data_IF_686573029389
#
_entry.id   IF_686573029389
#
_cell.length_a   1.000
_cell.length_b   1.000
_cell.length_c   1.000
_cell.angle_alpha   90.00
_cell.angle_beta   90.00
_cell.angle_gamma   90.00
#
_symmetry.space_group_name_H-M   'P 1'
#
loop_
_entity.id
_entity.type
_entity.pdbx_description
1 polymer ?
#
# COMPACT_ATOMS: atom_id res chain seq x y z
N UNK A 1 -8.18 -8.56 -2.14
CA UNK A 1 -7.04 -8.07 -1.39
C UNK A 1 -6.90 -6.98 -0.61
N UNK A 2 -5.98 -5.81 -0.86
CA UNK A 2 -6.33 -4.60 0.16
C UNK A 2 -6.23 -3.48 -0.68
N UNK A 3 -4.76 -3.06 -0.60
CA UNK A 3 -4.86 -1.76 -0.73
C UNK A 3 -3.33 -1.18 -1.37
N UNK A 4 -3.35 -0.28 -2.31
CA UNK A 4 -2.58 0.61 -3.11
C UNK A 4 -2.01 2.20 -3.05
N UNK A 5 -1.05 2.14 -2.86
CA UNK A 5 -0.71 3.93 -3.54
C UNK A 5 0.12 4.34 -4.76
N UNK A 6 -0.70 4.42 -5.68
CA UNK A 6 -0.07 5.13 -6.88
C UNK A 6 1.11 6.16 -6.91
N UNK A 7 1.19 6.66 -8.19
CA UNK A 7 2.55 7.82 -8.61
C UNK A 7 2.06 8.37 -9.03
N UNK A 8 2.50 9.77 -9.56
CA UNK A 8 2.36 10.60 -11.31
C UNK A 8 3.63 11.52 -11.43
N UNK A 9 3.85 11.36 -13.03
CA UNK A 9 5.13 12.18 -13.10
C UNK A 9 5.10 13.82 -12.78
N UNK A 10 6.41 14.21 -12.61
CA UNK A 10 6.64 15.72 -13.07
C UNK A 10 8.15 16.14 -12.91
N UNK A 11 8.40 16.58 -13.63
CA UNK A 11 10.07 17.20 -14.13
C UNK A 11 10.94 17.20 -13.58
N UNK A 12 12.45 17.96 -14.30
CA UNK A 12 13.86 17.60 -14.04
C UNK A 12 14.10 17.90 -12.56
N UNK A 13 15.19 17.34 -11.77
CA UNK A 13 15.97 17.50 -10.30
C UNK A 13 16.55 18.46 -10.64
N UNK A 14 15.49 19.59 -9.95
CA UNK A 14 16.36 21.11 -9.17
C UNK A 14 16.07 20.51 -7.66
N UNK A 15 17.33 20.67 -7.18
CA UNK A 15 18.09 20.45 -5.80
C UNK A 15 17.06 21.71 -5.06
N UNK A 16 17.09 21.40 -3.73
CA UNK A 16 17.30 21.73 -2.69
C UNK A 16 16.11 21.47 -1.15
N UNK A 17 16.80 21.52 -0.19
CA UNK A 17 16.68 21.48 1.14
C UNK A 17 15.45 20.13 1.76
N UNK A 18 15.62 20.06 3.17
CA UNK A 18 14.63 18.69 4.07
C UNK A 18 13.27 19.82 4.48
N UNK A 19 12.85 19.52 3.45
CA UNK A 19 11.16 20.41 4.05
C UNK A 19 10.61 19.67 5.09
N UNK A 20 10.31 20.24 5.54
CA UNK A 20 9.37 20.53 7.03
C UNK A 20 8.11 19.49 6.33
N UNK A 21 7.96 18.45 7.47
CA UNK A 21 6.64 17.80 7.37
C UNK A 21 5.55 18.76 7.71
N UNK A 22 4.19 18.86 6.32
CA UNK A 22 3.70 19.66 6.02
C UNK A 22 1.94 19.18 6.59
N UNK A 23 1.29 19.46 6.59
CA UNK A 23 0.22 19.41 6.85
C UNK A 23 -0.41 17.79 6.91
N UNK A 24 0.32 16.49 7.04
CA UNK A 24 -0.42 15.53 7.20
C UNK A 24 -1.74 14.98 6.76
N UNK A 25 -1.77 14.50 5.73
CA UNK A 25 -3.38 14.37 4.94
C UNK A 25 -3.65 13.06 6.21
N UNK A 26 -4.53 12.91 7.04
CA UNK A 26 -5.02 12.42 7.78
C UNK A 26 -6.42 11.61 6.46
N UNK A 27 -6.36 10.44 6.41
CA UNK A 27 -7.43 9.51 5.41
C UNK A 27 -8.44 8.97 6.23
N UNK A 28 -8.28 9.01 7.76
CA UNK A 28 -9.09 8.42 8.52
C UNK A 28 -10.80 9.44 8.65
N UNK A 29 -11.57 8.66 7.69
CA UNK A 29 -12.61 9.39 7.80
C UNK A 29 -14.14 8.88 7.63
N UNK A 30 -15.34 9.05 7.48
CA UNK A 30 -16.66 8.08 6.79
C UNK A 30 -16.13 8.51 5.23
N UNK A 31 -15.52 8.98 5.19
CA UNK A 31 -15.32 9.55 3.76
C UNK A 31 -14.15 9.12 2.68
N UNK A 32 -13.44 8.40 3.81
CA UNK A 32 -12.24 7.67 3.25
C UNK A 32 -12.17 7.12 1.60
N UNK A 33 -13.34 6.29 1.46
CA UNK A 33 -13.46 5.55 0.42
C UNK A 33 -13.56 6.63 -1.00
N UNK A 34 -14.11 7.79 -0.99
CA UNK A 34 -14.10 8.56 -2.14
C UNK A 34 -12.35 9.16 -2.37
N UNK A 35 -11.45 8.92 -1.86
CA UNK A 35 -10.03 8.93 -2.05
C UNK A 35 -9.41 7.83 -2.99
N UNK A 36 -10.14 6.78 -3.25
CA UNK A 36 -9.77 5.76 -4.24
C UNK A 36 -10.46 5.84 -5.22
N UNK A 37 -10.07 4.61 -6.28
CA UNK A 37 -10.56 4.07 -7.48
C UNK A 37 -10.90 2.70 -7.09
N UNK A 38 -11.87 1.89 -7.18
CA UNK A 38 -12.00 0.32 -6.97
C UNK A 38 -11.90 -0.18 -8.22
N UNK A 39 -10.77 -1.19 -8.46
CA UNK A 39 -10.30 -2.19 -9.20
C UNK A 39 -11.98 -3.16 -9.24
N UNK A 40 -12.18 -3.36 -10.59
CA UNK A 40 -12.74 -4.14 -10.91
C UNK A 40 -12.67 -5.14 -12.24
N UNK A 41 -10.99 -5.24 -12.57
CA UNK A 41 -11.00 -5.59 -13.76
C UNK A 41 -10.25 -7.06 -13.21
N UNK A 42 -9.76 -8.10 -14.32
CA UNK A 42 -9.48 -9.56 -13.90
C UNK A 42 -8.16 -9.13 -12.86
N UNK A 43 -7.89 -10.20 -11.85
CA UNK A 43 -6.57 -10.32 -10.97
C UNK A 43 -5.24 -9.98 -12.38
N UNK A 44 -4.55 -9.05 -12.01
CA UNK A 44 -2.99 -9.36 -12.47
C UNK A 44 -2.13 -10.46 -12.01
N UNK A 45 -2.57 -11.20 -10.78
CA UNK A 45 -1.78 -11.84 -10.31
C UNK A 45 -2.31 -13.14 -10.54
N UNK A 46 -3.45 -13.15 -11.15
CA UNK A 46 -4.37 -14.66 -11.81
C UNK A 46 -4.89 -15.55 -10.73
N UNK A 47 -5.33 -14.43 -9.28
CA UNK A 47 -5.59 -15.33 -7.77
C UNK A 47 -7.57 -15.78 -8.60
N UNK A 48 -8.00 -16.47 -7.43
CA UNK A 48 -9.10 -16.83 -7.31
C UNK A 48 -10.21 -15.57 -6.98
N UNK A 49 -10.13 -15.12 -7.60
CA UNK A 49 -11.09 -13.88 -6.90
C UNK A 49 -12.17 -12.98 -8.34
N UNK A 50 -12.91 -12.12 -7.34
CA UNK A 50 -13.77 -10.87 -8.67
C UNK A 50 -13.92 -9.81 -7.57
N UNK A 51 -13.66 -8.47 -8.03
CA UNK A 51 -13.58 -7.49 -7.49
C UNK A 51 -14.73 -6.66 -7.85
N UNK A 52 -15.14 -6.27 -6.52
CA UNK A 52 -16.68 -5.42 -6.60
C UNK A 52 -16.23 -3.97 -6.89
N UNK A 53 -16.87 -3.07 -7.59
CA UNK A 53 -17.22 -1.74 -7.16
C UNK A 53 -17.24 -1.35 -5.98
N UNK A 54 -17.47 -0.03 -5.56
CA UNK A 54 -18.19 0.45 -4.12
C UNK A 54 -19.61 0.28 -3.52
N UNK A 55 -19.87 0.43 -4.66
CA UNK A 55 -21.61 -0.22 -4.42
C UNK A 55 -21.64 -1.23 -4.44
N UNK A 56 -21.57 -1.72 -5.21
CA UNK A 56 -21.81 -3.72 -4.51
C UNK A 56 -21.23 -3.96 -3.32
N UNK A 57 -19.44 -3.64 -3.22
CA UNK A 57 -19.25 -4.20 -1.96
C UNK A 57 -19.64 -3.27 -0.82
N UNK A 58 -20.13 -2.20 -0.86
CA UNK A 58 -20.92 -1.95 0.40
C UNK A 58 -22.35 -2.63 0.31
N UNK A 59 -23.51 -2.67 -0.42
CA UNK A 59 -24.56 -3.26 -0.74
C UNK A 59 -24.40 -4.83 0.02
N UNK A 60 -23.04 -5.17 0.03
CA UNK A 60 -22.98 -6.99 0.45
C UNK A 60 -21.73 -6.51 1.92
N UNK A 61 -21.94 -5.28 2.34
CA UNK A 61 -21.38 -5.09 3.52
C UNK A 61 -19.95 -5.57 3.61
N UNK A 62 -19.19 -5.76 2.93
CA UNK A 62 -17.64 -5.83 2.74
C UNK A 62 -16.85 -4.48 2.82
N UNK A 63 -17.41 -3.23 2.96
CA UNK A 63 -16.68 -2.23 3.46
C UNK A 63 -17.40 -1.23 4.31
N UNK A 64 -16.72 -0.67 4.82
CA UNK A 64 -17.95 0.19 5.86
C UNK A 64 -16.22 1.43 5.96
N UNK A 65 -17.08 2.42 6.37
CA UNK A 65 -15.93 4.00 6.96
C UNK A 65 -16.44 4.71 7.64
N UNK A 66 -15.87 4.68 9.13
CA UNK A 66 -16.66 5.88 10.14
C UNK A 66 -15.07 6.64 10.16
N UNK A 67 -15.43 7.84 11.40
CA UNK A 67 -14.54 8.91 11.81
C UNK A 67 -13.33 7.98 12.44
N UNK A 68 -14.05 6.83 12.76
CA UNK A 68 -12.57 6.18 13.85
C UNK A 68 -11.91 4.85 13.25
N UNK A 69 -12.75 4.30 12.21
CA UNK A 69 -12.32 3.05 11.66
C UNK A 69 -12.79 2.71 10.49
N UNK A 70 -12.03 1.97 9.41
CA UNK A 70 -12.17 1.73 8.13
C UNK A 70 -12.55 -0.04 8.16
N UNK A 71 -13.45 -0.58 7.59
CA UNK A 71 -13.31 -2.09 7.65
C UNK A 71 -13.40 -2.21 5.91
N UNK A 72 -12.70 -3.24 5.70
CA UNK A 72 -12.69 -3.74 3.76
C UNK A 72 -12.65 -5.41 4.58
N UNK A 73 -12.99 -6.21 3.68
CA UNK A 73 -13.20 -7.65 3.78
C UNK A 73 -13.45 -8.52 2.32
N UNK A 74 -13.95 -9.19 2.51
CA UNK A 74 -14.07 -10.11 1.29
C UNK A 74 -15.20 -11.10 2.01
N UNK A 75 -16.33 -11.85 0.28
CA UNK A 75 -16.99 -13.21 1.16
C UNK A 75 -16.41 -14.11 1.87
N UNK A 76 -16.65 -14.24 2.59
CA UNK A 76 -16.86 -15.12 3.61
C UNK A 76 -17.97 -16.51 3.61
N UNK A 77 -19.01 -16.08 2.85
CA UNK A 77 -20.28 -16.82 3.31
C UNK A 77 -20.40 -17.69 2.02
N UNK A 78 -20.12 -17.39 0.79
CA UNK A 78 -20.31 -18.06 -0.99
C UNK A 78 -19.32 -19.09 -0.67
N UNK A 79 -20.08 -20.43 -1.73
CA UNK A 79 -19.39 -21.65 -1.86
C UNK A 79 -18.84 -21.32 -3.35
N UNK A 80 -17.60 -21.70 -3.72
CA UNK A 80 -17.14 -21.40 -5.27
C UNK A 80 -15.56 -21.58 -5.00
N UNK A 81 -14.82 -21.70 -6.33
CA UNK A 81 -13.67 -21.64 -6.37
C UNK A 81 -13.44 -20.15 -5.93
N UNK A 82 -13.39 -19.23 -6.84
CA UNK A 82 -13.42 -17.38 -6.87
C UNK A 82 -14.68 -16.66 -5.85
N UNK A 83 -13.61 -15.92 -5.13
CA UNK A 83 -14.85 -15.30 -4.01
C UNK A 83 -14.81 -13.36 -4.26
N UNK A 84 -15.07 -13.13 -3.67
CA UNK A 84 -16.06 -11.83 -3.37
C UNK A 84 -14.84 -10.87 -2.81
N UNK A 85 -14.26 -10.31 -3.27
CA UNK A 85 -13.22 -8.65 -2.28
C UNK A 85 -13.66 -7.70 -2.99
N UNK A 86 -12.31 -6.48 -2.39
CA UNK A 86 -12.21 -5.34 -3.34
C UNK A 86 -10.46 -5.53 -3.13
N UNK A 87 -10.37 -4.26 -4.28
CA UNK A 87 -8.70 -3.78 -4.33
C UNK A 87 -9.33 -2.42 -4.49
N UNK A 88 -8.22 -1.35 -3.81
CA UNK A 88 -8.48 0.02 -4.01
C UNK A 88 -7.34 0.78 -4.03
N UNK A 89 -7.33 1.54 -5.02
CA UNK A 89 -6.23 2.40 -5.57
C UNK A 89 -5.94 3.40 -5.58
N UNK A 90 -5.42 4.91 -4.66
CA UNK A 90 -5.21 5.81 -4.66
C UNK A 90 -5.49 7.01 -5.41
N UNK A 91 -6.34 7.19 -5.62
CA UNK A 91 -6.60 8.85 -6.46
C UNK A 91 -5.31 10.05 -6.50
N UNK A 92 -4.93 10.34 -5.22
CA UNK A 92 -3.77 10.93 -4.81
C UNK A 92 -2.59 9.63 -5.13
N UNK A 93 -1.22 10.68 -5.82
CA UNK A 93 -0.22 9.72 -5.85
C UNK A 93 1.31 10.32 -5.29
N UNK A 94 2.21 9.82 -5.17
CA UNK A 94 3.05 10.60 -4.48
C UNK A 94 4.64 9.65 -5.18
N UNK A 95 5.60 10.75 -5.35
CA UNK A 95 6.90 10.49 -5.66
C UNK A 95 7.55 10.39 -4.16
N UNK A 96 7.41 10.98 -3.11
CA UNK A 96 8.37 10.65 -2.28
C UNK A 96 7.03 10.58 -1.07
N UNK A 97 7.72 10.50 0.27
CA UNK A 97 6.43 10.72 1.48
C UNK A 97 6.84 9.57 3.03
N UNK A 98 6.03 10.19 3.78
CA UNK A 98 6.26 9.21 4.63
C UNK A 98 5.09 8.77 5.12
N UNK A 99 4.48 7.40 5.03
CA UNK A 99 3.79 6.49 4.91
C UNK A 99 3.45 6.09 6.30
N UNK A 100 2.59 5.95 7.14
CA UNK A 100 1.93 5.34 8.18
C UNK A 100 0.43 4.71 8.34
N UNK A 101 0.39 3.97 8.44
CA UNK A 101 -0.70 2.73 8.41
C UNK A 101 -0.74 2.50 9.96
N UNK A 102 -1.85 2.02 10.53
CA UNK A 102 -2.17 1.20 11.94
C UNK A 102 -3.51 0.51 11.42
N UNK A 103 -3.62 -0.70 11.97
CA UNK A 103 -4.44 -1.85 11.57
C UNK A 103 -4.10 -2.55 12.84
N UNK A 104 -5.81 -2.73 13.08
CA UNK A 104 -6.44 -3.74 14.23
C UNK A 104 -5.96 -4.83 13.97
N UNK A 105 -6.18 -5.39 12.37
CA UNK A 105 -6.34 -6.51 12.00
C UNK A 105 -5.58 -6.27 10.67
N UNK A 106 -5.33 -8.17 10.24
CA UNK A 106 -4.83 -8.40 8.88
C UNK A 106 -5.75 -9.67 8.32
N UNK A 107 -5.99 -9.59 7.24
CA UNK A 107 -6.88 -10.99 6.65
C UNK A 107 -5.92 -12.28 6.77
N UNK A 108 -6.06 -13.07 7.33
CA UNK A 108 -5.06 -14.31 7.40
C UNK A 108 -6.48 -16.10 7.07
N UNK A 109 -5.72 -16.56 6.15
CA UNK A 109 -6.50 -18.18 6.41
C UNK A 109 -6.16 -18.96 5.00
N UNK A 110 -6.27 -19.97 4.88
CA UNK A 110 -5.84 -20.88 3.62
C UNK A 110 -6.41 -20.54 2.10
N UNK A 111 -5.30 -19.91 1.47
CA UNK A 111 -5.89 -19.66 0.18
C UNK A 111 -6.04 -18.17 -0.21
N UNK A 112 -6.14 -17.14 1.12
CA UNK A 112 -6.04 -15.59 1.15
C UNK A 112 -4.28 -15.55 0.98
N UNK A 113 -4.63 -14.37 0.18
CA UNK A 113 -3.17 -13.00 0.06
C UNK A 113 -3.45 -11.35 0.10
N UNK A 114 -3.68 -11.13 1.23
CA UNK A 114 -3.50 -10.00 1.42
C UNK A 114 -2.11 -9.07 1.18
N UNK A 115 -2.04 -8.01 1.02
CA UNK A 115 -1.24 -7.04 0.83
C UNK A 115 -1.57 -5.43 1.23
N UNK A 116 -0.94 -4.91 1.39
CA UNK A 116 -0.37 -3.21 1.28
C UNK A 116 0.75 -2.89 1.17
N UNK A 117 0.89 -2.12 -0.47
CA UNK A 117 1.77 -1.90 -1.10
C UNK A 117 1.35 -0.34 -1.59
N UNK A 118 2.60 -0.42 -2.68
CA UNK A 118 3.01 1.21 -3.57
C UNK A 118 3.30 0.63 -4.84
N UNK A 119 2.64 1.12 -6.07
CA UNK A 119 3.49 1.04 -7.14
C UNK A 119 3.16 2.20 -7.72
N UNK A 120 4.24 2.42 -9.19
CA UNK A 120 4.46 3.30 -10.16
C UNK A 120 3.61 3.27 -11.32
N UNK A 121 2.55 4.20 -11.56
CA UNK A 121 2.29 4.19 -12.82
C UNK A 121 2.26 5.69 -13.96
N UNK A 122 1.98 5.49 -14.95
CA UNK A 122 1.78 6.66 -15.91
C UNK A 122 0.81 6.73 -16.86
N UNK A 123 0.27 7.78 -17.18
CA UNK A 123 -1.00 7.66 -18.71
C UNK A 123 -0.63 7.21 -19.89
N UNK A 124 0.79 6.52 -19.99
CA UNK A 124 1.75 5.67 -20.75
C UNK A 124 2.61 4.21 -20.55
N UNK A 125 2.15 3.78 -19.15
CA UNK A 125 2.37 2.88 -18.28
C UNK A 125 2.31 2.43 -17.33
N UNK A 126 1.53 1.25 -17.84
CA UNK A 126 0.97 0.19 -16.52
C UNK A 126 1.76 -0.47 -15.59
N UNK A 127 1.19 -0.74 -14.68
CA UNK A 127 2.12 -1.57 -13.40
C UNK A 127 2.22 -3.20 -14.50
N UNK A 128 3.94 -3.94 -14.15
CA UNK A 128 4.43 -3.46 -13.24
C UNK A 128 5.78 -2.92 -14.00
N UNK A 129 5.45 -2.00 -14.57
CA UNK A 129 6.73 -1.29 -15.54
C UNK A 129 7.84 0.04 -14.49
N UNK A 130 7.08 0.40 -14.07
CA UNK A 130 7.66 1.70 -12.82
C UNK A 130 8.47 0.56 -11.49
N UNK A 131 7.62 -0.71 -10.83
CA UNK A 131 7.34 -0.88 -10.11
C UNK A 131 7.23 -1.21 -9.00
N UNK A 132 7.30 -1.74 -7.59
CA UNK A 132 6.30 -1.79 -6.81
C UNK A 132 6.93 -2.33 -5.98
N UNK A 133 6.53 -1.98 -4.39
CA UNK A 133 7.25 -1.49 -2.95
C UNK A 133 5.94 -2.48 -1.70
N UNK A 134 5.95 -3.45 -1.64
CA UNK A 134 5.34 -4.42 -0.92
C UNK A 134 5.69 -4.29 0.64
N UNK A 135 5.28 -3.51 1.40
CA UNK A 135 5.25 -2.99 2.50
C UNK A 135 4.67 -4.27 3.60
N UNK A 136 3.47 -4.31 3.29
CA UNK A 136 2.74 -5.52 4.29
C UNK A 136 2.48 -6.71 3.15
N UNK A 137 2.92 -7.68 3.15
CA UNK A 137 2.78 -9.03 2.45
C UNK A 137 2.40 -10.15 3.13
N UNK A 138 1.33 -11.00 2.76
CA UNK A 138 1.76 -12.32 3.49
C UNK A 138 0.52 -13.36 2.69
N UNK A 139 1.30 -14.72 2.51
CA UNK A 139 0.17 -15.89 1.59
C UNK A 139 -0.29 -16.67 2.39
N UNK A 140 -1.52 -17.92 2.49
CA UNK A 140 -1.91 -17.92 3.33
C UNK A 140 -2.71 -17.91 4.67
N UNK A 141 -1.09 -18.93 5.50
CA UNK A 141 -1.33 -18.60 7.24
C UNK A 141 0.06 -18.61 7.48
N UNK A 142 0.77 -17.64 6.56
CA UNK A 142 2.02 -17.08 6.81
C UNK A 142 2.20 -16.19 8.03
N UNK A 143 3.05 -16.28 9.45
CA UNK A 143 3.05 -16.06 10.28
C UNK A 143 3.95 -14.71 10.71
N UNK A 144 4.24 -14.44 9.58
CA UNK A 144 5.37 -13.35 9.51
C UNK A 144 4.86 -12.25 7.96
N UNK A 145 5.22 -11.26 8.14
CA UNK A 145 4.98 -10.23 6.61
C UNK A 145 6.31 -10.77 6.06
N UNK A 146 6.32 -10.40 4.42
CA UNK A 146 6.79 -10.12 3.87
C UNK A 146 7.01 -8.75 2.68
N UNK A 147 8.54 -8.19 2.84
CA UNK A 147 8.51 -6.70 2.66
C UNK A 147 9.11 -7.03 1.14
N UNK A 148 8.69 -6.54 -0.08
CA UNK A 148 9.69 -7.00 -1.15
C UNK A 148 9.67 -5.39 -2.15
N UNK A 149 10.64 -5.19 -2.62
CA UNK A 149 10.77 -4.81 -3.91
C UNK A 149 10.68 -5.53 -5.07
N UNK A 150 9.95 -4.91 -6.07
CA UNK A 150 9.68 -5.41 -7.34
C UNK A 150 10.15 -4.16 -8.37
N UNK A 151 11.19 -4.32 -9.51
CA UNK A 151 12.06 -3.35 -9.94
C UNK A 151 12.92 -3.33 -11.01
N UNK A 152 13.02 -2.43 -11.56
CA UNK A 152 13.75 -2.70 -13.20
C UNK A 152 15.23 -3.39 -12.94
N UNK A 153 15.68 -4.10 -14.24
CA UNK A 153 17.28 -4.56 -14.03
C UNK A 153 18.12 -3.46 -13.56
N UNK A 154 19.10 -4.42 -12.76
CA UNK A 154 20.28 -3.12 -12.32
C UNK A 154 20.06 -3.17 -10.97
N UNK A 155 18.86 -2.80 -10.28
CA UNK A 155 18.65 -2.73 -9.11
C UNK A 155 18.89 -4.30 -8.20
N UNK A 156 19.59 -4.22 -6.86
CA UNK A 156 20.10 -5.52 -6.44
C UNK A 156 20.51 -4.94 -4.94
N UNK A 157 20.39 -5.67 -4.23
CA UNK A 157 21.00 -5.98 -3.08
C UNK A 157 22.21 -6.54 -2.22
N UNK A 158 22.38 -6.76 -3.62
CA UNK A 158 23.77 -8.10 -3.34
C UNK A 158 25.02 -7.52 -2.12
N UNK A 159 25.65 -6.40 -2.69
CA UNK A 159 26.15 -5.49 -2.24
C UNK A 159 26.04 -5.14 -0.63
N UNK A 160 24.62 -5.27 0.09
CA UNK A 160 24.08 -4.18 1.24
C UNK A 160 24.82 -5.53 2.78
N UNK A 161 25.34 -5.39 3.29
CA UNK A 161 25.34 -6.28 4.71
C UNK A 161 24.46 -5.85 5.67
N UNK A 162 23.82 -6.85 6.29
CA UNK A 162 22.46 -6.66 7.06
C UNK A 162 23.24 -6.02 8.17
N UNK A 163 22.95 -4.85 8.71
CA UNK A 163 23.24 -4.36 9.93
C UNK A 163 24.72 -3.41 10.50
N UNK A 164 25.72 -3.43 8.64
CA UNK A 164 26.34 -2.32 8.47
C UNK A 164 25.85 -0.96 7.33
N UNK A 165 25.03 -1.54 6.34
CA UNK A 165 24.74 -0.59 5.68
C UNK A 165 23.35 0.12 5.31
N UNK A 166 23.25 -0.07 7.00
CA UNK A 166 21.51 0.92 6.96
C UNK A 166 21.75 0.86 8.69
N UNK A 167 23.39 1.25 9.31
CA UNK A 167 23.21 1.75 10.90
C UNK A 167 22.01 2.79 11.01
N UNK A 168 21.46 2.86 11.76
CA UNK A 168 20.00 3.54 12.52
C UNK A 168 20.61 4.18 13.50
N UNK A 169 21.69 4.60 13.19
CA UNK A 169 22.14 5.88 14.22
C UNK A 169 21.51 7.13 13.81
N UNK A 170 20.34 7.89 14.71
CA UNK A 170 20.39 9.42 14.41
C UNK A 170 21.27 10.34 14.58
N UNK A 171 21.64 10.89 13.03
CA UNK A 171 22.23 11.93 13.08
C UNK A 171 22.63 13.11 13.97
N UNK A 172 23.45 12.83 14.97
CA UNK A 172 23.89 13.90 16.23
C UNK A 172 24.69 14.84 15.97
N UNK A 173 23.76 15.69 14.98
CA UNK A 173 24.66 17.20 14.73
C UNK A 173 24.73 17.43 16.20
N UNK A 174 25.91 18.06 16.46
CA UNK A 174 26.24 18.70 18.43
C UNK A 174 25.47 19.71 18.66
N UNK A 175 24.06 20.01 17.66
CA UNK A 175 23.56 21.66 18.58
C UNK A 175 22.83 21.05 19.26
N UNK A 176 23.15 21.58 20.33
CA UNK A 176 22.99 21.56 21.84
C UNK A 176 21.33 22.02 22.35
N UNK A 177 20.89 20.98 21.90
CA UNK A 177 19.34 21.19 22.37
C UNK A 177 18.20 19.84 23.18
N UNK A 178 18.83 19.68 24.21
CA UNK A 178 17.77 18.46 24.88
C UNK A 178 16.51 18.93 25.02
N UNK A 179 16.02 18.12 25.05
CA UNK A 179 14.29 18.06 25.80
C UNK A 179 14.47 16.36 25.84
N UNK A 180 13.91 15.86 26.59
CA UNK A 180 13.30 14.50 27.28
C UNK A 180 11.95 14.18 26.57
#
# INVERSE_FOLDING_TARGET
ALLLLGSQPLGPPGALAAEYLDGGTNYMSPDFFSRWSFFTQPDPTHGAVFYYDQNTATAQGMITATADRIYMGADMISAGISRGSVRIESKEAFNAGLFVITLDHMPSGCGMWPAFWMFGHDDTHDWPVWGEFDIIEGVHRATKVSTTLHTGPGCDMSQLVAGSDFSGGWNSVNEGGSKA
#
